data_IF_508610465779
#
_entry.id   IF_508610465779
#
_cell.length_a   1.000
_cell.length_b   1.000
_cell.length_c   1.000
_cell.angle_alpha   90.00
_cell.angle_beta   90.00
_cell.angle_gamma   90.00
#
_symmetry.space_group_name_H-M   'P 1'
#
loop_
_entity.id
_entity.type
_entity.pdbx_description
1 polymer ?
#
# COMPACT_ATOMS: atom_id res chain seq x y z
N UNK A 1 -13.96 9.46 -4.43
CA UNK A 1 -15.03 8.20 -4.23
C UNK A 1 -15.18 8.27 -2.51
N UNK A 2 -16.12 7.35 -1.89
CA UNK A 2 -16.25 7.74 -0.78
C UNK A 2 -15.11 7.09 0.45
N UNK A 3 -14.95 6.27 -0.16
CA UNK A 3 -13.73 5.19 0.39
C UNK A 3 -12.96 5.82 0.56
N UNK A 4 -12.42 7.00 -0.08
CA UNK A 4 -11.63 8.17 0.18
C UNK A 4 -11.55 9.33 1.12
N UNK A 5 -13.01 9.92 0.68
CA UNK A 5 -13.28 10.33 1.78
C UNK A 5 -13.03 9.90 3.67
N UNK A 6 -13.73 8.71 3.99
CA UNK A 6 -13.49 8.70 4.88
C UNK A 6 -11.83 7.81 5.78
N UNK A 7 -10.67 7.63 4.55
CA UNK A 7 -9.69 7.67 4.41
C UNK A 7 -9.07 8.70 5.20
N UNK A 8 -9.30 9.97 4.15
CA UNK A 8 -9.01 11.18 5.00
C UNK A 8 -9.48 11.66 6.49
N UNK A 9 -10.40 11.17 6.68
CA UNK A 9 -11.18 11.93 8.20
C UNK A 9 -10.51 10.63 9.11
N UNK A 10 -10.18 9.46 8.86
CA UNK A 10 -9.32 8.56 9.62
C UNK A 10 -7.81 9.28 9.79
N UNK A 11 -7.28 9.72 8.65
CA UNK A 11 -6.10 9.95 8.72
C UNK A 11 -5.96 11.53 9.66
N UNK A 12 -6.84 12.64 8.92
CA UNK A 12 -6.97 13.67 9.75
C UNK A 12 -6.82 13.77 11.38
N UNK A 13 -8.13 12.56 11.72
CA UNK A 13 -8.36 12.28 13.51
C UNK A 13 -7.32 11.79 14.14
N UNK A 14 -6.37 11.57 13.46
CA UNK A 14 -4.86 10.58 13.92
C UNK A 14 -3.50 11.64 13.50
N UNK A 15 -3.88 13.11 12.70
CA UNK A 15 -2.95 13.61 12.50
C UNK A 15 -1.85 13.48 11.38
N UNK A 16 -2.13 12.94 10.69
CA UNK A 16 -1.25 12.09 9.94
C UNK A 16 -1.75 12.30 8.42
N UNK A 17 -0.79 13.12 7.90
CA UNK A 17 -0.52 13.89 6.44
C UNK A 17 -0.29 12.38 5.25
N UNK A 18 -0.79 12.38 4.65
CA UNK A 18 -0.53 11.46 3.20
C UNK A 18 -1.16 11.80 2.08
N UNK A 19 -0.04 12.10 0.94
CA UNK A 19 -0.61 11.80 -0.51
C UNK A 19 -1.48 11.00 -1.03
N UNK A 20 -2.37 11.33 -1.89
CA UNK A 20 -3.25 9.79 -2.31
C UNK A 20 -2.50 9.77 -3.44
N UNK A 21 -2.40 8.61 -3.62
CA UNK A 21 -1.47 7.92 -4.55
C UNK A 21 -2.84 6.87 -5.69
N UNK A 22 -2.57 7.49 -6.86
CA UNK A 22 -3.38 6.57 -7.95
C UNK A 22 -3.13 4.83 -8.18
N UNK A 23 -4.40 4.22 -7.35
CA UNK A 23 -4.36 3.20 -7.67
C UNK A 23 -4.63 2.81 -9.61
N UNK A 24 -3.75 1.21 -9.55
CA UNK A 24 -4.01 0.45 -11.16
C UNK A 24 -5.01 -0.23 -10.81
N UNK A 25 -6.08 0.08 -11.74
CA UNK A 25 -7.56 -0.71 -12.19
C UNK A 25 -7.15 -1.86 -12.65
N UNK A 26 -6.97 -3.62 -12.61
CA UNK A 26 -7.06 -4.26 -13.16
C UNK A 26 -7.58 -4.98 -13.79
N UNK A 27 -8.93 -4.15 -14.23
CA UNK A 27 -9.64 -4.59 -15.45
C UNK A 27 -9.63 -3.46 -16.28
N UNK A 28 -8.39 -2.66 -15.90
CA UNK A 28 -8.27 -1.68 -17.22
C UNK A 28 -6.65 -1.88 -18.13
N UNK A 29 -6.11 -2.57 -17.66
CA UNK A 29 -4.71 -3.42 -17.78
C UNK A 29 -4.85 -4.07 -19.12
N UNK A 30 -4.18 -3.80 -20.05
CA UNK A 30 -4.61 -4.07 -21.66
C UNK A 30 -3.88 -5.86 -21.62
N UNK A 31 -3.95 -6.61 -22.08
CA UNK A 31 -3.17 -8.12 -22.42
C UNK A 31 -1.95 -8.28 -22.31
N UNK A 32 -1.60 -7.26 -22.89
CA UNK A 32 0.21 -6.85 -22.96
C UNK A 32 0.60 -6.75 -21.51
N UNK A 33 -0.14 -5.83 -20.80
CA UNK A 33 0.81 -5.39 -19.74
C UNK A 33 0.03 -6.25 -18.80
N UNK A 34 -0.43 -7.17 -18.57
CA UNK A 34 -0.90 -8.70 -18.02
C UNK A 34 0.18 -9.59 -18.51
N UNK A 35 0.55 -9.34 -19.34
CA UNK A 35 1.47 -10.40 -19.44
C UNK A 35 2.68 -10.13 -19.29
N UNK A 36 3.07 -8.70 -19.38
CA UNK A 36 4.60 -8.22 -18.52
C UNK A 36 4.55 -8.44 -16.77
N UNK A 37 3.23 -8.04 -16.25
CA UNK A 37 3.34 -8.03 -14.78
C UNK A 37 2.78 -9.00 -14.01
N UNK A 38 2.00 -10.02 -14.84
CA UNK A 38 1.50 -11.34 -14.21
C UNK A 38 1.63 -12.14 -14.98
N UNK A 39 2.25 -13.39 -13.95
CA UNK A 39 2.45 -14.71 -14.40
C UNK A 39 1.60 -15.45 -15.18
N UNK A 40 1.36 -16.91 -15.71
CA UNK A 40 0.40 -17.21 -16.23
C UNK A 40 -0.39 -17.57 -14.93
N UNK A 41 0.49 -18.43 -14.38
CA UNK A 41 -0.01 -18.76 -12.77
C UNK A 41 -1.24 -17.62 -12.29
N UNK A 42 -0.52 -16.14 -11.74
CA UNK A 42 -1.41 -15.56 -11.51
C UNK A 42 -2.33 -14.89 -12.23
N UNK A 43 -2.55 -14.65 -13.61
CA UNK A 43 -3.43 -14.88 -14.46
C UNK A 43 -4.77 -15.47 -14.31
N UNK A 44 -4.06 -16.67 -14.37
CA UNK A 44 -5.14 -18.20 -14.23
C UNK A 44 -6.04 -17.80 -12.51
N UNK A 45 -5.05 -17.60 -11.65
CA UNK A 45 -6.01 -18.22 -10.01
C UNK A 45 -5.93 -16.53 -9.17
N UNK A 46 -5.63 -15.43 -9.94
CA UNK A 46 -5.66 -13.92 -9.36
C UNK A 46 -6.92 -13.32 -9.91
N UNK A 47 -7.74 -12.86 -9.12
CA UNK A 47 -8.61 -11.62 -9.70
C UNK A 47 -8.49 -10.75 -10.14
N UNK A 48 -8.84 -9.74 -11.44
CA UNK A 48 -8.01 -8.40 -11.40
C UNK A 48 -7.77 -7.51 -10.66
N UNK A 49 -8.83 -7.70 -9.76
CA UNK A 49 -9.02 -6.73 -8.34
C UNK A 49 -7.22 -7.09 -7.90
N UNK A 50 -6.56 -8.19 -7.77
CA UNK A 50 -5.60 -9.10 -7.09
C UNK A 50 -4.38 -8.07 -7.62
N UNK A 51 -4.70 -8.62 -9.33
CA UNK A 51 -3.49 -8.10 -9.90
C UNK A 51 -3.31 -6.80 -10.04
N UNK A 52 -3.97 -5.95 -10.08
CA UNK A 52 -4.41 -4.19 -9.83
C UNK A 52 -3.33 -3.77 -8.99
N UNK A 53 -4.32 -4.19 -7.50
CA UNK A 53 -3.31 -3.99 -5.79
C UNK A 53 -2.08 -4.27 -6.26
N UNK A 54 -1.96 -5.57 -6.56
CA UNK A 54 -0.06 -5.90 -6.88
C UNK A 54 0.89 -4.72 -7.42
N UNK A 55 0.13 -4.39 -8.96
CA UNK A 55 0.81 -3.40 -9.71
C UNK A 55 1.10 -1.99 -9.26
N UNK A 56 -0.15 -1.29 -8.22
CA UNK A 56 -0.43 -0.46 -7.48
C UNK A 56 0.44 -0.44 -6.87
N UNK A 57 1.04 -1.25 -5.68
CA UNK A 57 2.39 -1.34 -5.28
C UNK A 57 3.56 -1.60 -5.39
N UNK A 58 3.61 -2.12 -6.74
CA UNK A 58 5.09 -2.52 -7.32
C UNK A 58 4.91 -1.09 -7.66
N UNK A 59 4.12 0.42 -8.19
CA UNK A 59 4.76 1.27 -8.74
C UNK A 59 4.49 2.61 -7.13
N UNK A 60 3.94 2.39 -6.31
CA UNK A 60 4.54 2.68 -4.88
C UNK A 60 5.97 2.55 -4.94
N UNK A 61 6.40 1.42 -5.00
CA UNK A 61 7.55 0.76 -4.46
C UNK A 61 8.32 1.62 -5.53
N UNK A 62 8.47 1.74 -6.90
CA UNK A 62 9.37 2.07 -7.85
C UNK A 62 9.23 3.70 -7.31
N UNK A 63 8.41 4.41 -6.94
CA UNK A 63 8.38 5.80 -7.04
C UNK A 63 9.16 5.89 -5.18
N UNK A 64 8.89 5.55 -5.01
CA UNK A 64 10.18 5.38 -3.40
C UNK A 64 11.77 5.40 -3.65
N UNK A 65 12.07 4.79 -4.23
CA UNK A 65 13.24 4.20 -5.20
C UNK A 65 13.93 5.43 -6.18
N UNK A 66 12.53 6.11 -7.26
CA UNK A 66 12.70 7.37 -7.96
C UNK A 66 13.09 8.27 -7.15
N UNK A 67 12.24 8.26 -6.08
CA UNK A 67 12.46 9.87 -5.14
C UNK A 67 13.38 9.86 -4.14
N UNK A 68 14.02 8.37 -4.05
CA UNK A 68 15.24 8.67 -3.14
C UNK A 68 15.08 8.30 -1.71
N UNK A 69 13.40 8.08 -1.23
CA UNK A 69 13.05 8.15 0.44
C UNK A 69 13.39 6.98 0.98
N UNK A 70 14.11 7.46 2.20
CA UNK A 70 14.99 6.13 3.33
C UNK A 70 13.50 5.22 3.61
N UNK A 71 12.45 5.62 3.47
CA UNK A 71 11.26 4.90 4.09
C UNK A 71 9.74 5.67 3.94
N UNK A 72 8.82 4.59 3.86
CA UNK A 72 7.37 5.44 3.23
C UNK A 72 6.28 4.31 3.52
N UNK A 73 5.39 5.01 4.90
CA UNK A 73 4.40 4.32 5.11
C UNK A 73 3.03 3.59 4.29
N UNK A 74 2.88 3.11 3.16
CA UNK A 74 1.92 2.76 2.46
C UNK A 74 0.30 2.35 3.00
N UNK A 75 -0.44 3.03 2.97
CA UNK A 75 -1.84 2.49 3.45
C UNK A 75 -2.79 2.23 2.35
N UNK A 76 -3.38 1.44 2.54
CA UNK A 76 -4.72 1.25 1.91
C UNK A 76 -6.01 2.38 1.97
N UNK A 77 -6.96 2.63 1.29
CA UNK A 77 -7.73 3.26 1.12
C UNK A 77 -8.86 3.07 2.04
N UNK A 78 -9.13 1.96 2.77
CA UNK A 78 -10.13 1.44 4.20
C UNK A 78 -8.68 0.76 5.69
N UNK A 79 -7.73 1.99 5.44
CA UNK A 79 -7.16 1.61 6.64
C UNK A 79 -8.12 2.40 8.08
N UNK A 80 -7.98 1.61 9.15
CA UNK A 80 -9.02 2.28 10.16
C UNK A 80 -7.26 2.14 11.19
N UNK A 81 -6.91 3.50 11.81
CA UNK A 81 -5.58 3.41 12.66
C UNK A 81 -5.75 3.58 14.12
N UNK A 82 -5.05 2.72 14.68
CA UNK A 82 -5.01 2.85 16.21
C UNK A 82 -5.04 4.43 16.73
N UNK A 83 -5.61 4.77 17.72
CA UNK A 83 -5.40 5.73 18.74
C UNK A 83 -3.58 5.58 19.11
N UNK A 84 -2.77 6.46 18.82
CA UNK A 84 -1.38 6.64 19.33
C UNK A 84 -1.13 6.14 17.86
N UNK A 85 -1.18 6.10 16.26
CA UNK A 85 -0.28 5.79 15.22
C UNK A 85 0.89 5.99 15.31
N UNK A 86 0.93 7.65 15.15
CA UNK A 86 2.28 7.78 15.19
C UNK A 86 3.36 7.91 16.18
N UNK A 87 3.13 7.89 17.30
CA UNK A 87 3.90 7.35 18.38
C UNK A 87 4.65 5.90 18.93
N UNK A 88 3.57 5.00 18.17
CA UNK A 88 3.78 3.80 17.91
C UNK A 88 4.21 3.41 16.77
N UNK A 89 4.51 4.03 15.54
CA UNK A 89 5.07 3.98 14.25
C UNK A 89 6.63 4.49 14.49
N UNK A 90 6.79 5.70 15.87
CA UNK A 90 8.26 6.04 16.04
C UNK A 90 8.86 5.01 16.52
N UNK A 91 7.69 4.63 17.48
CA UNK A 91 8.54 2.98 18.52
C UNK A 91 8.94 1.98 17.73
N UNK A 92 8.02 1.71 16.74
CA UNK A 92 8.50 0.64 15.53
C UNK A 92 9.58 0.82 15.14
N UNK A 93 9.60 2.25 14.37
CA UNK A 93 10.83 2.15 13.64
C UNK A 93 12.29 2.01 14.30
N UNK A 94 12.15 2.30 15.62
CA UNK A 94 13.40 2.64 16.81
C UNK A 94 14.06 1.25 16.97
N UNK A 95 12.76 0.14 16.70
CA UNK A 95 13.34 -1.04 16.97
C UNK A 95 13.56 -2.28 16.02
N UNK A 96 13.47 -1.22 14.52
CA UNK A 96 13.57 -2.35 13.46
C UNK A 96 14.81 -2.71 13.17
N UNK A 97 15.48 -3.36 12.67
CA UNK A 97 16.96 -3.59 12.84
C UNK A 97 17.36 -3.04 11.53
N UNK A 98 18.69 -2.75 10.93
CA UNK A 98 19.57 -1.25 10.20
C UNK A 98 18.94 -1.84 8.39
N UNK A 99 18.83 -3.40 8.62
CA UNK A 99 18.58 -4.13 7.50
C UNK A 99 17.52 -4.40 7.42
N UNK A 100 16.55 -3.75 7.86
CA UNK A 100 14.91 -3.99 7.19
C UNK A 100 14.34 -3.63 5.75
N UNK A 101 13.88 -4.40 5.06
CA UNK A 101 13.58 -3.96 3.49
C UNK A 101 11.78 -3.78 3.92
N UNK A 102 11.11 -4.43 4.46
CA UNK A 102 9.42 -4.31 4.41
C UNK A 102 8.83 -4.95 5.93
N UNK A 103 8.12 -3.87 5.93
CA UNK A 103 7.67 -4.06 7.55
C UNK A 103 6.29 -4.03 7.32
N UNK A 104 5.10 -5.15 7.98
CA UNK A 104 3.82 -4.86 7.59
C UNK A 104 3.21 -4.69 9.21
N UNK A 105 2.48 -3.34 8.60
CA UNK A 105 2.00 -3.05 10.09
C UNK A 105 0.93 -3.45 10.98
N UNK A 106 -0.11 -4.19 9.65
CA UNK A 106 -1.27 -5.14 10.33
C UNK A 106 -1.74 -5.23 8.79
N UNK A 107 -2.72 -6.06 9.29
CA UNK A 107 -3.43 -7.14 7.62
C UNK A 107 -4.72 -7.32 8.48
N UNK A 108 -5.50 -7.71 7.50
CA UNK A 108 -7.01 -8.32 7.34
C UNK A 108 -6.85 -9.65 7.69
N UNK A 109 -7.67 -10.74 8.96
CA UNK A 109 -7.50 -11.92 9.11
C UNK A 109 -5.95 -12.53 9.45
N UNK A 110 -5.37 -11.78 10.17
CA UNK A 110 -4.64 -12.64 10.84
C UNK A 110 -4.43 -12.42 12.03
N UNK A 111 -5.27 -14.12 12.25
CA UNK A 111 -5.75 -14.43 13.72
C UNK A 111 -4.44 -15.72 14.15
#
# INVERSE_FOLDING_TARGET
TERWARCREELAQQGVQAERFPATLGKALSSQELAEKATLGARYFCTPGMIGCFVSHQRAWARVVEENHPAVVVLEDDVVLFPDFNSRLQTLLGELPDDWDVCLLGAIGCI
#
